data_IF_436399903343
#
_entry.id   IF_436399903343
#
_cell.length_a   1.000
_cell.length_b   1.000
_cell.length_c   1.000
_cell.angle_alpha   90.00
_cell.angle_beta   90.00
_cell.angle_gamma   90.00
#
_symmetry.space_group_name_H-M   'P 1'
#
loop_
_entity.id
_entity.type
_entity.pdbx_description
1 polymer ?
#
# COMPACT_ATOMS: atom_id res chain seq x y z
N UNK A 1 -29.58 3.48 5.88
CA UNK A 1 -28.88 3.12 5.21
C UNK A 1 -28.15 0.99 5.62
N UNK A 2 -28.00 0.11 4.43
CA UNK A 2 -27.81 -0.86 4.87
C UNK A 2 -26.20 -0.67 5.65
N UNK A 3 -25.86 -1.24 6.86
CA UNK A 3 -24.65 -1.06 7.25
C UNK A 3 -23.57 -1.88 6.47
N UNK A 4 -23.25 -1.26 5.58
CA UNK A 4 -21.98 -1.81 4.41
C UNK A 4 -20.26 -2.57 5.52
N UNK A 5 -20.56 -4.15 5.34
CA UNK A 5 -19.61 -4.58 6.34
C UNK A 5 -18.26 -3.78 5.12
N UNK A 6 -17.10 -3.51 5.98
CA UNK A 6 -15.30 -3.38 5.13
C UNK A 6 -15.39 -4.93 4.33
N UNK A 7 -14.84 -4.17 3.41
CA UNK A 7 -14.17 -4.99 2.47
C UNK A 7 -12.99 -5.76 3.14
N UNK A 8 -12.42 -7.13 2.91
CA UNK A 8 -11.39 -8.09 3.32
C UNK A 8 -10.21 -7.54 3.21
N UNK A 9 -8.89 -7.26 4.27
CA UNK A 9 -7.91 -7.03 3.88
C UNK A 9 -6.85 -7.23 2.95
N UNK A 10 -6.73 -6.83 1.79
CA UNK A 10 -6.07 -7.03 0.83
C UNK A 10 -4.71 -8.07 1.27
N UNK A 11 -4.15 -9.18 0.41
CA UNK A 11 -3.16 -9.90 1.16
C UNK A 11 -1.84 -9.22 -0.06
N UNK A 12 -0.61 -10.09 0.42
CA UNK A 12 0.28 -9.40 -0.55
C UNK A 12 0.61 -9.11 -1.56
N UNK A 13 -0.12 -10.67 -2.17
CA UNK A 13 -0.34 -10.88 -3.77
C UNK A 13 -1.18 -10.00 -4.70
N UNK A 14 -2.41 -9.69 -3.69
CA UNK A 14 -3.20 -8.74 -4.20
C UNK A 14 -2.46 -6.66 -4.15
N UNK A 15 -1.53 -6.79 -2.97
CA UNK A 15 -1.65 -5.45 -2.91
C UNK A 15 -0.30 -5.52 -4.02
N UNK A 16 0.74 -6.40 -4.45
CA UNK A 16 1.43 -6.69 -5.33
C UNK A 16 0.70 -6.40 -6.73
N UNK A 17 -0.43 -7.40 -7.27
CA UNK A 17 -1.26 -6.40 -8.25
C UNK A 17 -1.82 -5.55 -8.25
N UNK A 18 -1.96 -5.14 -7.53
CA UNK A 18 -2.01 -3.45 -7.38
C UNK A 18 -1.01 -2.16 -7.83
N UNK A 19 -0.37 -2.40 -6.78
CA UNK A 19 1.47 -1.76 -7.09
C UNK A 19 1.54 -1.98 -8.62
N UNK A 20 1.79 -2.56 -8.69
CA UNK A 20 2.06 -3.60 -10.40
C UNK A 20 1.85 -2.65 -11.26
N UNK A 21 0.11 -2.89 -10.89
CA UNK A 21 -0.83 -2.02 -12.50
C UNK A 21 -0.99 -0.38 -11.76
N UNK A 22 -0.39 -0.02 -10.66
CA UNK A 22 -0.50 1.18 -11.22
C UNK A 22 0.43 2.15 -11.10
N UNK A 23 2.21 1.51 -10.83
CA UNK A 23 3.10 1.62 -11.58
C UNK A 23 2.97 1.73 -12.77
N UNK A 24 2.95 0.79 -13.45
CA UNK A 24 2.18 0.63 -15.22
C UNK A 24 1.92 1.31 -15.64
N UNK A 25 0.39 2.11 -15.01
CA UNK A 25 -0.21 3.13 -15.31
C UNK A 25 0.36 4.88 -15.11
N UNK A 26 1.19 4.62 -14.20
CA UNK A 26 2.13 5.47 -14.22
C UNK A 26 3.55 5.81 -15.03
N UNK A 27 3.61 4.89 -16.14
CA UNK A 27 4.73 4.99 -16.54
C UNK A 27 5.84 4.73 -15.96
N UNK A 28 5.86 3.73 -14.41
CA UNK A 28 6.96 3.10 -13.90
C UNK A 28 7.21 2.22 -14.23
N UNK A 29 8.45 1.99 -14.88
CA UNK A 29 8.88 0.42 -15.08
C UNK A 29 9.70 0.01 -14.14
N UNK A 30 9.24 -1.25 -13.01
CA UNK A 30 10.25 -1.54 -12.36
C UNK A 30 11.11 -2.81 -13.16
N UNK A 31 10.69 -3.49 -13.48
CA UNK A 31 11.56 -4.42 -14.37
C UNK A 31 13.04 -4.08 -14.64
N UNK A 32 13.25 -2.85 -14.80
CA UNK A 32 14.71 -2.23 -14.79
C UNK A 32 15.92 -2.28 -13.51
N UNK A 33 15.16 -2.89 -12.50
CA UNK A 33 15.61 -3.22 -10.86
C UNK A 33 15.86 -4.77 -11.00
N UNK A 34 16.96 -5.12 -10.23
CA UNK A 34 17.06 -6.09 -9.79
C UNK A 34 16.13 -7.04 -9.32
N UNK A 35 15.63 -8.51 -9.14
CA UNK A 35 14.34 -9.06 -8.79
C UNK A 35 15.13 -8.91 -7.20
N UNK A 36 16.03 -9.33 -6.66
CA UNK A 36 16.25 -9.72 -5.33
C UNK A 36 17.94 -9.42 -5.19
N UNK A 37 18.44 -8.64 -4.79
CA UNK A 37 19.89 -7.72 -5.10
C UNK A 37 20.19 -7.02 -3.35
N UNK A 38 20.94 -7.86 -2.68
CA UNK A 38 20.70 -7.32 -1.26
C UNK A 38 21.96 -5.94 -1.53
N UNK A 39 22.74 -6.13 -2.43
CA UNK A 39 23.65 -5.17 -2.62
C UNK A 39 23.32 -3.90 -3.22
N UNK A 40 22.45 -4.03 -3.97
CA UNK A 40 21.71 -2.75 -4.50
C UNK A 40 21.01 -2.41 -3.70
N UNK A 41 21.04 -0.84 -4.22
CA UNK A 41 20.49 0.28 -2.88
C UNK A 41 18.89 0.04 -2.71
N UNK A 42 18.17 -0.74 -4.16
CA UNK A 42 16.84 -0.84 -4.06
C UNK A 42 16.50 -2.37 -4.95
N UNK A 43 16.16 -3.05 -5.04
CA UNK A 43 15.46 -4.30 -5.62
C UNK A 43 14.23 -4.16 -6.03
N UNK A 44 13.42 -4.98 -6.42
CA UNK A 44 12.23 -5.44 -6.78
C UNK A 44 11.05 -5.67 -5.36
N UNK A 45 11.86 -6.39 -4.92
CA UNK A 45 11.28 -7.67 -3.63
C UNK A 45 11.00 -6.31 -2.63
N UNK A 46 12.29 -5.26 -2.54
CA UNK A 46 12.37 -4.32 -1.14
C UNK A 46 11.59 -3.28 -1.45
N UNK A 47 11.17 -2.84 -3.66
CA UNK A 47 10.19 -1.86 -3.28
C UNK A 47 8.51 -1.96 -3.35
N UNK A 48 8.61 -3.62 -3.54
CA UNK A 48 7.35 -4.04 -3.38
C UNK A 48 6.76 -4.25 -1.99
N UNK A 49 7.48 -4.53 -1.04
CA UNK A 49 7.91 -4.53 0.32
C UNK A 49 7.25 -3.25 1.36
N UNK A 50 8.31 -2.11 0.29
CA UNK A 50 7.73 -0.51 0.88
C UNK A 50 6.69 0.23 0.33
N UNK A 51 6.24 -0.42 -0.48
CA UNK A 51 4.72 0.07 -1.12
C UNK A 51 4.12 -0.64 -0.65
N UNK A 52 3.93 -2.06 -0.09
CA UNK A 52 3.04 -2.55 0.80
C UNK A 52 2.66 -2.04 2.31
N UNK A 53 4.01 -1.66 3.00
CA UNK A 53 3.70 -0.94 3.79
C UNK A 53 3.05 0.38 4.27
N UNK A 54 3.36 1.15 2.84
CA UNK A 54 2.65 2.67 2.98
C UNK A 54 1.49 2.62 2.51
N UNK A 55 0.78 1.50 1.68
CA UNK A 55 -0.50 1.09 1.58
C UNK A 55 -1.24 0.86 3.23
N UNK A 56 0.02 0.06 4.04
CA UNK A 56 -1.30 -0.19 5.17
C UNK A 56 -1.25 1.06 5.77
N UNK A 57 -0.07 1.62 6.06
CA UNK A 57 -0.14 2.79 6.76
C UNK A 57 -1.58 3.70 6.37
N UNK A 58 -1.76 3.72 4.91
CA UNK A 58 -2.41 4.82 4.59
C UNK A 58 -4.16 4.39 5.04
N UNK A 59 -3.99 3.10 5.11
CA UNK A 59 -5.43 2.29 5.26
C UNK A 59 -5.85 2.02 6.52
N UNK A 60 -4.68 2.22 7.74
CA UNK A 60 -4.79 2.52 8.78
C UNK A 60 -5.45 4.07 9.51
N UNK A 61 -4.47 5.01 8.60
CA UNK A 61 -5.04 6.76 8.70
C UNK A 61 -6.17 6.63 7.88
N UNK A 62 -6.47 6.18 7.35
CA UNK A 62 -8.15 6.80 6.74
C UNK A 62 -9.09 5.58 7.61
N UNK A 63 -8.77 4.99 8.13
CA UNK A 63 -9.51 3.98 8.71
C UNK A 63 -10.15 4.86 10.29
N UNK A 64 -9.41 6.23 10.35
CA UNK A 64 -9.40 7.27 11.99
C UNK A 64 -10.72 7.62 11.33
N UNK A 65 -11.30 7.70 12.63
CA UNK A 65 -12.89 8.45 13.57
C UNK A 65 -12.37 9.28 14.27
N UNK A 66 -12.60 10.79 14.02
CA UNK A 66 -12.41 11.87 14.98
C UNK A 66 -13.96 11.68 15.55
N UNK A 67 -13.90 11.59 17.18
CA UNK A 67 -14.93 11.92 17.90
C UNK A 67 -15.53 13.10 17.83
N UNK A 68 -16.86 13.49 17.48
CA UNK A 68 -17.54 14.41 17.07
C UNK A 68 -17.85 15.56 18.52
N UNK A 69 -17.39 14.97 19.99
CA UNK A 69 -17.21 15.49 20.62
C UNK A 69 -15.79 16.09 21.70
N UNK A 70 -14.38 15.64 20.60
CA UNK A 70 -12.98 16.10 20.89
C UNK A 70 -13.63 17.11 20.63
N UNK A 71 -13.09 18.26 21.98
CA UNK A 71 -12.72 19.24 22.29
C UNK A 71 -10.97 19.42 22.33
N UNK A 72 -10.44 19.79 21.50
CA UNK A 72 -8.98 20.30 21.76
C UNK A 72 -9.09 21.60 23.04
N UNK A 73 -8.13 21.66 24.50
CA UNK A 73 -8.50 22.42 25.45
C UNK A 73 -8.31 24.03 24.80
#
# INVERSE_FOLDING_TARGET
>A
MPQQEPPPVPNDDELNAYIQTRYALLGIDISVLPEVDPEAPMDQERLLANARLILRQDAEVAAFQIDPQFNLP
#
